data_IF_965756440421
#
_entry.id   IF_965756440421
#
_cell.length_a   1.000
_cell.length_b   1.000
_cell.length_c   1.000
_cell.angle_alpha   90.00
_cell.angle_beta   90.00
_cell.angle_gamma   90.00
#
_symmetry.space_group_name_H-M   'P 1'
#
loop_
_entity.id
_entity.type
_entity.pdbx_description
1 polymer ?
#
# COMPACT_ATOMS: atom_id res chain seq x y z
N UNK A 1 10.77 -16.53 7.54
CA UNK A 1 9.98 -16.17 8.94
C UNK A 1 8.51 -16.74 8.22
N UNK A 2 7.80 -17.56 8.93
CA UNK A 2 6.86 -17.39 8.80
C UNK A 2 5.32 -16.37 9.13
N UNK A 3 4.35 -16.39 8.30
CA UNK A 3 3.45 -15.30 8.46
C UNK A 3 2.82 -14.77 10.29
N UNK A 4 2.76 -13.46 10.44
CA UNK A 4 2.01 -12.97 11.81
C UNK A 4 0.75 -13.32 12.18
N UNK A 5 0.76 -14.07 13.02
CA UNK A 5 -0.81 -14.19 13.22
C UNK A 5 -1.22 -13.43 14.40
N UNK A 6 -0.37 -12.39 14.75
CA UNK A 6 -0.95 -11.38 15.70
C UNK A 6 -1.46 -10.22 15.21
N UNK A 7 -0.94 -9.78 14.08
CA UNK A 7 -1.36 -9.01 13.03
C UNK A 7 -2.47 -9.16 12.64
N UNK A 8 -3.75 -8.38 12.87
CA UNK A 8 -4.85 -8.56 12.09
C UNK A 8 -5.19 -6.98 10.60
N UNK A 9 -4.51 -6.39 11.28
CA UNK A 9 -4.58 -4.75 10.41
C UNK A 9 -3.63 -4.09 9.81
N UNK A 10 -3.04 -3.49 8.91
CA UNK A 10 -2.11 -2.78 8.41
C UNK A 10 -2.33 -1.32 7.74
N UNK A 11 -1.84 -0.73 8.26
CA UNK A 11 -1.80 0.46 7.31
C UNK A 11 -1.10 0.92 6.18
N UNK A 12 -1.03 1.22 4.98
CA UNK A 12 0.06 1.15 4.02
C UNK A 12 -0.02 2.90 3.94
N UNK A 13 0.87 3.42 4.15
CA UNK A 13 0.98 4.95 3.91
C UNK A 13 1.38 5.23 2.21
N UNK A 14 0.58 5.69 1.25
CA UNK A 14 1.10 6.49 0.27
C UNK A 14 1.65 7.74 0.06
N UNK A 15 2.80 7.47 -1.43
CA UNK A 15 3.69 8.72 -1.25
C UNK A 15 3.27 10.26 -1.18
N UNK A 16 2.08 10.53 -1.49
CA UNK A 16 1.20 11.19 -1.74
C UNK A 16 1.56 11.96 -3.63
N UNK A 17 1.12 13.25 -3.81
CA UNK A 17 1.48 13.50 -5.11
C UNK A 17 2.66 13.04 -5.88
N UNK A 18 2.81 13.20 -7.20
CA UNK A 18 3.79 13.12 -7.76
C UNK A 18 5.06 14.41 -7.87
N UNK A 19 6.11 13.89 -7.40
CA UNK A 19 6.83 15.17 -7.80
C UNK A 19 8.31 14.66 -8.04
N UNK A 20 9.25 15.61 -8.80
CA UNK A 20 10.68 15.03 -9.42
C UNK A 20 11.40 13.90 -8.34
N UNK A 21 11.44 12.82 -8.50
CA UNK A 21 12.48 11.78 -7.57
C UNK A 21 11.55 10.47 -6.72
N UNK A 22 10.36 11.13 -7.04
CA UNK A 22 9.02 10.05 -6.35
C UNK A 22 7.75 10.39 -7.17
N UNK A 23 7.63 9.38 -7.84
CA UNK A 23 6.71 9.42 -9.16
C UNK A 23 6.05 8.22 -8.74
N UNK A 24 5.22 7.37 -10.53
CA UNK A 24 4.70 6.58 -10.32
C UNK A 24 4.90 5.41 -9.60
N UNK A 25 6.25 4.98 -9.12
CA UNK A 25 6.66 3.87 -8.91
C UNK A 25 6.67 3.29 -7.49
N UNK A 26 5.85 4.40 -7.14
CA UNK A 26 5.07 4.41 -5.37
C UNK A 26 3.54 3.73 -5.04
N UNK A 27 2.90 4.26 -6.57
CA UNK A 27 1.80 3.71 -6.92
C UNK A 27 1.45 2.46 -7.02
N UNK A 28 2.59 2.26 -7.97
CA UNK A 28 2.90 0.54 -8.39
C UNK A 28 2.87 -0.76 -7.73
N UNK A 29 4.30 0.06 -6.31
CA UNK A 29 4.70 -0.84 -5.16
C UNK A 29 3.45 -0.69 -3.80
N UNK A 30 3.02 0.09 -3.82
CA UNK A 30 1.85 0.39 -2.49
C UNK A 30 0.69 -0.55 -3.62
N UNK A 31 0.26 -0.51 -4.49
CA UNK A 31 -0.86 -1.09 -5.43
C UNK A 31 -0.67 -2.69 -5.25
N UNK A 32 0.77 -3.16 -5.33
CA UNK A 32 1.48 -4.68 -5.18
C UNK A 32 1.13 -4.96 -3.45
N UNK A 33 1.65 -3.96 -2.81
CA UNK A 33 1.39 -4.33 -1.25
C UNK A 33 -0.36 -4.12 -0.93
N UNK A 34 -0.72 -3.44 -1.37
CA UNK A 34 -2.17 -3.77 -1.13
C UNK A 34 -2.71 -4.81 -1.36
N UNK A 35 -2.61 -5.81 -2.71
CA UNK A 35 -3.21 -6.47 -3.52
C UNK A 35 -2.43 -7.71 -2.40
N UNK A 36 -1.40 -7.91 -1.99
CA UNK A 36 -0.73 -9.50 -1.34
C UNK A 36 -1.04 -9.52 0.01
N UNK A 37 -1.36 -7.88 0.69
CA UNK A 37 -1.86 -7.96 1.94
C UNK A 37 -3.59 -8.53 1.92
N UNK A 38 -4.12 -8.25 0.90
CA UNK A 38 -5.55 -8.34 0.51
C UNK A 38 -5.82 -10.24 0.84
N UNK A 39 -4.97 -10.76 -0.05
CA UNK A 39 -5.11 -12.11 -0.83
C UNK A 39 -4.31 -13.04 0.82
N UNK A 40 -3.39 -12.31 1.40
CA UNK A 40 -3.19 -12.41 2.63
C UNK A 40 -4.05 -12.38 4.29
N UNK A 41 -5.27 -12.23 3.20
CA UNK A 41 -6.23 -11.41 4.60
C UNK A 41 -5.77 -10.98 5.59
N UNK A 42 -4.81 -9.95 5.41
CA UNK A 42 -4.80 -8.66 6.21
C UNK A 42 -6.24 -7.66 5.67
N UNK A 43 -6.61 -6.83 6.52
CA UNK A 43 -7.43 -5.96 6.50
C UNK A 43 -6.26 -4.40 6.22
N UNK A 44 -6.34 -4.14 5.09
CA UNK A 44 -5.68 -3.32 4.69
C UNK A 44 -6.42 -1.38 4.73
N UNK A 45 -5.88 -0.84 5.21
CA UNK A 45 -5.80 0.95 5.26
C UNK A 45 -5.45 1.52 4.61
N UNK A 46 -5.68 2.35 3.92
CA UNK A 46 -4.44 2.98 2.68
C UNK A 46 -4.99 4.55 3.26
N UNK A 47 -3.62 5.38 3.10
CA UNK A 47 -3.90 6.51 3.29
C UNK A 47 -2.98 7.01 1.86
N UNK A 48 -3.60 7.56 1.30
CA UNK A 48 -2.85 8.53 -0.03
C UNK A 48 -3.84 10.08 -0.47
N UNK A 49 -2.72 10.76 -0.28
CA UNK A 49 -3.25 12.13 -0.99
C UNK A 49 -3.80 12.13 -2.27
N UNK A 50 -2.29 11.48 -2.91
CA UNK A 50 -2.63 11.47 -4.25
C UNK A 50 -3.66 10.63 -5.02
N UNK A 51 -4.86 11.75 -5.77
CA UNK A 51 -6.24 10.74 -6.04
C UNK A 51 -6.21 10.07 -7.14
N UNK A 52 -4.52 9.85 -8.13
CA UNK A 52 -4.75 9.38 -9.66
C UNK A 52 -3.71 8.61 -9.25
N UNK A 53 -4.11 7.65 -7.95
CA UNK A 53 -3.48 6.32 -7.90
C UNK A 53 -4.17 5.26 -8.45
N UNK A 54 -3.92 4.02 -8.47
CA UNK A 54 -4.87 2.87 -8.15
C UNK A 54 -5.00 1.70 -7.04
N UNK A 55 -4.59 2.48 -6.16
CA UNK A 55 -4.09 2.01 -4.86
C UNK A 55 -5.43 2.04 -3.91
#
# INVERSE_FOLDING_TARGET
MPKRTDIKSVMVIGSGPIVIGQAAEFDYSGTQACRILREEGIRVILVNSNPATIM
#
